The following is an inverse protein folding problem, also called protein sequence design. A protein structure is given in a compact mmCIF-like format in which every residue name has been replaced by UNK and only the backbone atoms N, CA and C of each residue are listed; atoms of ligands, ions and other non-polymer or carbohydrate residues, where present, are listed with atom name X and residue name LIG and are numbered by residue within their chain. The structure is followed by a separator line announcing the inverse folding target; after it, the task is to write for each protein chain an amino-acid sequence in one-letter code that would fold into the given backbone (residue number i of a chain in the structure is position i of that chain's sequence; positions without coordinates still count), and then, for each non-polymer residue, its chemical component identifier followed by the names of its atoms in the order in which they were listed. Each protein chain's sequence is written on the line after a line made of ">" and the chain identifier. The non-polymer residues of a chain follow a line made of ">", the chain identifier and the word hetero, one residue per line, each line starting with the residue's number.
data_IF_089432035469
#
_entry.id   IF_089432035469
#
_cell.length_a   1.000
_cell.length_b   1.000
_cell.length_c   1.000
_cell.angle_alpha   90.00
_cell.angle_beta   90.00
_cell.angle_gamma   90.00
#
_symmetry.space_group_name_H-M   'P 1'
#
loop_
_entity.id
_entity.type
_entity.pdbx_description
1 polymer ?
#
# COMPACT_ATOMS: atom_id res chain seq x y z
N UNK A 1 13.28 9.59 8.98
CA UNK A 1 13.22 9.90 7.78
C UNK A 1 12.39 11.82 7.82
N UNK A 2 11.49 11.65 8.24
CA UNK A 2 10.65 13.01 8.09
C UNK A 2 10.91 14.17 8.82
N UNK A 3 11.67 13.92 9.82
CA UNK A 3 12.74 14.43 10.59
C UNK A 3 13.49 15.46 10.00
N UNK A 4 14.29 14.56 8.83
CA UNK A 4 15.67 15.34 7.73
C UNK A 4 14.80 16.40 7.20
N UNK A 5 13.54 15.57 6.50
CA UNK A 5 13.00 17.14 5.65
C UNK A 5 12.84 18.33 6.16
N UNK A 6 12.16 18.60 7.49
CA UNK A 6 11.85 19.66 8.18
C UNK A 6 13.48 20.25 8.74
N UNK A 7 14.31 19.68 9.09
CA UNK A 7 15.49 20.25 9.61
C UNK A 7 16.85 20.27 8.11
N UNK A 8 16.69 20.50 7.52
CA UNK A 8 17.89 20.41 6.02
C UNK A 8 17.42 21.67 5.78
N UNK A 9 18.34 22.88 5.82
CA UNK A 9 18.07 24.01 5.30
C UNK A 9 18.37 23.99 3.70
N UNK A 10 19.04 22.91 2.96
CA UNK A 10 18.89 22.77 1.44
C UNK A 10 17.69 22.77 1.18
N UNK A 11 16.59 21.90 1.76
CA UNK A 11 15.29 21.65 1.22
C UNK A 11 14.33 22.97 1.35
N UNK A 12 14.19 23.85 0.12
CA UNK A 12 13.07 24.59 0.18
C UNK A 12 11.86 23.92 0.36
N UNK A 13 11.40 24.67 1.36
CA UNK A 13 9.92 24.26 1.88
C UNK A 13 8.92 24.37 1.13
N UNK A 14 7.98 24.22 0.95
CA UNK A 14 6.48 24.60 0.29
C UNK A 14 6.31 26.12 -0.13
N UNK A 15 6.27 26.54 -0.98
CA UNK A 15 6.57 27.97 -1.07
C UNK A 15 4.97 28.37 -0.56
N UNK A 16 4.47 29.52 -0.02
CA UNK A 16 3.08 30.53 0.77
C UNK A 16 2.47 30.17 -0.64
N UNK A 17 1.36 30.11 -0.62
CA UNK A 17 0.34 30.43 -1.08
C UNK A 17 -0.13 32.03 -1.55
N UNK A 18 -0.65 32.14 -2.37
CA UNK A 18 -0.80 33.26 -3.29
C UNK A 18 -1.32 34.07 -2.09
N UNK A 19 -2.60 33.71 -1.54
CA UNK A 19 -3.82 34.11 -0.18
C UNK A 19 -3.07 34.21 1.11
N UNK A 20 -2.06 33.63 1.27
CA UNK A 20 -1.22 33.56 2.70
C UNK A 20 0.15 34.21 2.25
N UNK A 21 0.95 35.08 1.49
CA UNK A 21 2.16 35.18 1.29
C UNK A 21 3.10 35.46 2.82
N UNK A 22 2.21 36.18 3.45
CA UNK A 22 2.98 36.28 4.82
C UNK A 22 3.02 35.50 6.08
N UNK A 23 2.76 34.38 5.63
CA UNK A 23 1.93 33.18 6.33
C UNK A 23 1.58 33.03 7.87
N UNK A 24 0.64 34.26 7.97
CA UNK A 24 -0.35 33.99 8.62
C UNK A 24 -1.53 33.15 8.86
N UNK A 25 -2.03 32.50 7.51
CA UNK A 25 -3.11 31.76 7.99
C UNK A 25 -2.66 30.57 8.40
N UNK A 26 -0.99 30.11 7.83
CA UNK A 26 -0.03 28.40 8.07
C UNK A 26 -0.26 28.29 9.75
N UNK A 27 0.45 30.02 9.85
CA UNK A 27 0.84 30.14 11.56
C UNK A 27 -0.39 29.89 12.59
N UNK A 28 -1.67 29.98 11.77
CA UNK A 28 -2.76 29.71 12.70
C UNK A 28 -3.46 28.84 12.82
N UNK A 29 -3.44 27.91 11.55
CA UNK A 29 -3.56 26.66 11.26
C UNK A 29 -3.05 25.80 12.20
N UNK A 30 -1.23 26.17 12.35
CA UNK A 30 -0.91 25.22 12.83
C UNK A 30 -0.82 25.01 14.57
N UNK A 31 -1.26 26.32 15.02
CA UNK A 31 -1.43 26.59 16.17
C UNK A 31 -3.01 25.86 16.55
N UNK A 32 -4.21 25.93 15.85
CA UNK A 32 -4.89 25.09 15.93
C UNK A 32 -4.89 23.73 15.56
N UNK A 33 -4.10 23.33 15.48
CA UNK A 33 -3.53 22.04 15.09
C UNK A 33 -3.36 21.24 16.80
N UNK A 34 -2.54 22.30 17.24
CA UNK A 34 -1.94 22.26 18.57
C UNK A 34 -3.05 21.78 19.87
N UNK A 35 -4.37 21.40 19.41
CA UNK A 35 -5.62 21.40 19.84
C UNK A 35 -6.20 20.39 19.09
N UNK A 36 -5.95 19.65 18.13
CA UNK A 36 -6.51 18.34 17.73
C UNK A 36 -6.12 17.13 18.74
N UNK A 37 -6.67 16.13 18.60
CA UNK A 37 -6.34 14.27 19.13
C UNK A 37 -5.00 14.19 18.80
N UNK A 38 -4.65 13.31 19.00
CA UNK A 38 -3.42 12.66 19.03
C UNK A 38 -4.36 11.36 18.50
N UNK A 39 -3.75 10.96 17.55
CA UNK A 39 -3.62 9.41 16.44
C UNK A 39 -3.24 8.29 17.44
N UNK A 40 -2.05 8.48 18.33
CA UNK A 40 -1.29 7.70 18.58
C UNK A 40 -2.07 7.04 20.00
N UNK A 41 -2.43 8.05 20.42
CA UNK A 41 -3.74 7.94 21.65
C UNK A 41 -4.88 7.38 21.62
N UNK A 42 -5.54 7.70 20.62
CA UNK A 42 -6.65 7.19 19.92
C UNK A 42 -6.72 5.47 19.50
N UNK A 43 -5.38 5.65 18.53
CA UNK A 43 -5.45 3.75 18.40
C UNK A 43 -5.23 3.26 19.38
N UNK A 44 -4.40 3.94 20.72
CA UNK A 44 -4.75 2.85 21.91
C UNK A 44 -5.54 2.09 22.40
N UNK A 45 -6.64 3.16 22.32
CA UNK A 45 -7.87 3.05 22.91
C UNK A 45 -8.74 1.15 22.19
N UNK A 46 -7.94 0.81 20.95
CA UNK A 46 -8.47 -0.64 20.01
C UNK A 46 -7.56 -1.58 21.02
N UNK A 47 -8.16 -2.76 21.21
CA UNK A 47 -7.39 -3.41 21.17
C UNK A 47 -7.67 -4.92 20.67
N UNK A 48 -9.11 -5.10 19.63
CA UNK A 48 -9.24 -5.67 18.60
C UNK A 48 -10.10 -4.50 17.33
N UNK A 49 -9.97 -5.05 16.71
CA UNK A 49 -10.66 -4.38 15.13
C UNK A 49 -11.42 -4.58 15.15
N UNK A 50 -12.51 -5.17 15.91
CA UNK A 50 -14.14 -5.28 15.76
C UNK A 50 -14.56 -4.49 17.05
N UNK A 51 -13.64 -4.50 18.24
CA UNK A 51 -14.14 -3.90 19.59
C UNK A 51 -14.51 -2.28 19.73
N UNK A 52 -15.55 -1.96 19.79
CA UNK A 52 -16.02 -0.51 19.99
C UNK A 52 -15.39 0.09 20.87
N UNK A 53 -15.40 1.72 20.97
CA UNK A 53 -15.42 2.61 21.80
C UNK A 53 -15.53 2.44 22.82
N UNK A 54 -15.38 2.69 23.81
CA UNK A 54 -15.81 2.44 25.35
C UNK A 54 -16.96 3.87 25.47
N UNK A 55 -16.88 4.67 24.74
CA UNK A 55 -18.70 6.00 25.07
C UNK A 55 -18.38 6.13 23.66
N UNK A 56 -18.21 4.90 22.86
CA UNK A 56 -19.45 5.01 21.24
C UNK A 56 -19.02 3.79 20.63
N UNK A 57 -20.17 2.77 21.02
CA UNK A 57 -20.64 1.68 21.10
C UNK A 57 -20.58 1.03 19.32
N UNK A 58 -21.09 2.28 18.66
CA UNK A 58 -20.88 2.14 16.77
C UNK A 58 -20.21 1.82 16.47
N UNK A 59 -18.65 2.38 17.02
CA UNK A 59 -17.18 2.86 16.23
C UNK A 59 -16.52 1.86 16.94
N UNK A 60 -15.41 1.34 15.73
CA UNK A 60 -14.28 0.68 15.80
C UNK A 60 -13.31 0.94 14.84
N UNK A 61 -12.23 0.48 15.14
CA UNK A 61 -11.35 -0.01 13.58
C UNK A 61 -11.66 -0.38 12.68
N UNK A 62 -13.13 -0.90 12.97
CA UNK A 62 -13.42 -1.60 11.78
C UNK A 62 -14.39 -0.74 10.92
N UNK A 63 -14.73 -0.09 11.44
CA UNK A 63 -15.84 1.35 10.94
C UNK A 63 -15.32 2.39 9.68
N UNK A 64 -13.91 2.16 10.02
CA UNK A 64 -13.11 2.73 8.86
C UNK A 64 -11.94 2.21 7.60
N UNK A 65 -12.07 0.59 8.29
CA UNK A 65 -10.68 -0.46 7.78
C UNK A 65 -11.33 -0.54 6.15
N UNK A 66 -10.57 -0.89 5.29
CA UNK A 66 -10.94 -0.63 3.97
C UNK A 66 -11.58 -2.14 3.57
N UNK A 67 -11.12 -2.83 4.82
CA UNK A 67 -11.73 -4.39 4.48
C UNK A 67 -13.50 -4.32 4.82
N UNK A 68 -13.50 -3.91 5.35
CA UNK A 68 -15.00 -3.19 5.64
C UNK A 68 -15.87 -3.19 4.62
N UNK A 69 -15.76 -2.42 3.39
CA UNK A 69 -16.20 -2.12 2.01
C UNK A 69 -16.10 -2.94 1.17
N UNK A 70 -15.07 -4.05 1.15
CA UNK A 70 -14.69 -5.05 0.18
C UNK A 70 -16.03 -5.31 -0.60
N UNK A 71 -16.83 -5.78 0.38
CA UNK A 71 -18.03 -6.50 -0.13
C UNK A 71 -18.87 -5.30 -1.47
N UNK A 72 -18.64 -4.13 -1.33
CA UNK A 72 -19.25 -3.21 -2.09
C UNK A 72 -18.57 -3.04 -3.24
N UNK A 73 -17.70 -3.70 -3.45
CA UNK A 73 -16.55 -3.84 -4.55
C UNK A 73 -17.64 -4.29 -6.09
N UNK A 74 -17.83 -3.66 -6.81
CA UNK A 74 -18.55 -3.75 -8.67
C UNK A 74 -17.54 -5.33 -8.80
N UNK A 75 -18.16 -6.67 -9.14
CA UNK A 75 -17.46 -7.42 -9.82
C UNK A 75 -16.81 -7.20 -10.94
N UNK A 76 -17.09 -5.98 -11.88
CA UNK A 76 -16.62 -5.43 -13.13
C UNK A 76 -14.98 -4.89 -12.68
N UNK A 77 -14.95 -4.60 -11.68
CA UNK A 77 -13.62 -3.51 -11.12
C UNK A 77 -12.56 -4.26 -10.85
N UNK A 78 -11.39 -4.27 -11.71
CA UNK A 78 -10.53 -4.70 -11.81
C UNK A 78 -9.23 -4.37 -10.99
N UNK A 79 -8.46 -5.12 -10.33
CA UNK A 79 -7.70 -4.45 -8.67
C UNK A 79 -6.58 -5.16 -9.15
N UNK A 80 -5.68 -3.85 -8.70
CA UNK A 80 -3.78 -4.31 -8.94
C UNK A 80 -3.88 -3.94 -7.04
N UNK A 81 -2.84 -5.42 -6.96
CA UNK A 81 -2.64 -4.86 -5.89
C UNK A 81 -1.20 -5.36 -5.72
N UNK A 82 -0.50 -3.99 -5.21
CA UNK A 82 0.67 -3.86 -4.79
C UNK A 82 1.65 -3.86 -3.50
N UNK A 83 2.34 -4.33 -3.19
CA UNK A 83 3.22 -4.09 -2.04
C UNK A 83 4.44 -4.88 -2.09
N UNK A 84 5.21 -4.43 -0.83
CA UNK A 84 6.45 -5.07 -0.76
C UNK A 84 6.80 -6.03 0.62
N UNK A 85 7.89 -6.86 -0.03
CA UNK A 85 8.39 -7.81 1.27
C UNK A 85 8.73 -6.96 2.97
N UNK A 86 9.41 -5.92 2.43
CA UNK A 86 10.45 -5.00 2.91
C UNK A 86 9.15 -3.92 3.66
N UNK A 87 8.18 -3.98 3.14
CA UNK A 87 7.15 -2.45 3.88
C UNK A 87 6.50 -3.12 5.19
N UNK A 88 6.78 -2.04 6.29
CA UNK A 88 6.38 -2.55 7.36
C UNK A 88 4.92 -2.58 7.83
N UNK A 89 4.52 -3.13 9.08
CA UNK A 89 2.99 -3.31 8.88
C UNK A 89 2.33 -3.75 8.71
N UNK A 90 2.97 -5.03 7.89
CA UNK A 90 1.86 -6.45 7.36
C UNK A 90 1.13 -6.00 5.95
N UNK A 91 1.92 -4.54 5.30
CA UNK A 91 1.20 -4.33 4.06
C UNK A 91 0.97 -5.27 3.10
N UNK A 92 2.12 -6.03 2.88
CA UNK A 92 2.22 -7.59 2.66
C UNK A 92 1.00 -8.09 2.45
N UNK A 93 0.82 -8.63 3.95
CA UNK A 93 -0.76 -9.25 3.76
C UNK A 93 -1.90 -8.48 3.72
N UNK A 94 -2.16 -7.38 3.38
CA UNK A 94 -3.08 -6.78 3.08
C UNK A 94 -3.15 -6.49 1.58
N UNK A 95 -2.30 -6.52 0.45
CA UNK A 95 -2.20 -7.79 -0.56
C UNK A 95 -2.67 -8.36 -0.98
N UNK A 96 -2.33 -9.76 -0.42
CA UNK A 96 -2.50 -10.94 -0.31
C UNK A 96 -4.10 -11.33 0.03
N UNK A 97 -4.45 -10.78 1.22
CA UNK A 97 -5.89 -10.91 1.68
C UNK A 97 -6.92 -10.02 0.51
N UNK A 98 -6.55 -8.94 -0.21
CA UNK A 98 -6.99 -8.80 -1.17
C UNK A 98 -7.74 -9.23 -2.88
N UNK A 99 -6.19 -9.80 -2.57
CA UNK A 99 -6.40 -11.31 -3.66
C UNK A 99 -7.52 -12.16 -3.22
N UNK A 100 -7.04 -12.87 -2.16
CA UNK A 100 -7.36 -13.96 -1.50
C UNK A 100 -9.24 -13.86 -1.19
N UNK A 101 -9.89 -12.48 -0.92
CA UNK A 101 -11.17 -12.19 -0.81
C UNK A 101 -11.99 -11.66 -1.90
N UNK A 102 -11.24 -10.92 -2.98
CA UNK A 102 -11.78 -10.22 -3.81
C UNK A 102 -12.32 -11.53 -5.56
N UNK A 103 -12.89 -12.19 -4.43
CA UNK A 103 -12.72 -13.53 -5.55
C UNK A 103 -13.38 -13.39 -6.55
N UNK A 104 -14.21 -12.61 -6.67
CA UNK A 104 -15.45 -12.37 -8.18
C UNK A 104 -14.93 -10.84 -9.02
N UNK A 105 -13.35 -10.43 -8.85
CA UNK A 105 -13.30 -9.23 -9.29
C UNK A 105 -11.89 -10.18 -10.18
N UNK A 106 -11.68 -9.49 -11.38
CA UNK A 106 -10.03 -9.45 -11.50
C UNK A 106 -8.93 -8.75 -10.94
N UNK A 107 -8.21 -9.88 -10.05
CA UNK A 107 -7.10 -9.15 -9.24
C UNK A 107 -5.78 -9.46 -9.60
N UNK A 108 -4.86 -8.90 -9.97
CA UNK A 108 -3.57 -8.86 -10.18
C UNK A 108 -2.55 -8.69 -8.26
N UNK A 109 -1.69 -9.29 -8.14
CA UNK A 109 -1.26 -9.39 -7.41
C UNK A 109 0.51 -9.27 -7.74
N UNK A 110 1.34 -8.37 -7.02
CA UNK A 110 2.02 -7.89 -6.91
C UNK A 110 3.00 -7.57 -6.09
N UNK A 111 4.30 -8.63 -5.98
CA UNK A 111 5.02 -8.95 -4.45
C UNK A 111 6.59 -8.35 -4.85
N UNK A 112 6.87 -7.19 -4.32
CA UNK A 112 8.19 -6.97 -4.68
C UNK A 112 8.79 -7.13 -3.39
N UNK A 113 10.83 -7.02 -3.78
CA UNK A 113 11.59 -6.68 -2.32
C UNK A 113 11.83 -5.28 -2.09
N UNK A 114 10.50 -4.64 -1.49
CA UNK A 114 10.25 -3.06 -1.85
C UNK A 114 10.17 -2.88 -0.31
N UNK A 115 10.46 -1.77 -0.02
CA UNK A 115 9.93 -1.11 1.24
C UNK A 115 8.68 -0.35 1.06
N UNK A 116 8.21 0.82 1.60
CA UNK A 116 7.24 1.43 1.35
C UNK A 116 6.90 2.30 -0.20
N UNK A 117 8.20 2.41 -0.53
CA UNK A 117 8.14 3.19 -1.91
C UNK A 117 7.83 2.50 -3.19
N UNK A 118 7.73 1.47 -2.82
CA UNK A 118 8.03 0.45 -3.92
C UNK A 118 8.49 0.84 -5.60
N UNK A 119 9.75 1.39 -5.44
CA UNK A 119 11.12 1.93 -6.63
C UNK A 119 12.48 1.45 -6.57
N UNK A 120 12.93 0.69 -5.53
CA UNK A 120 14.01 0.31 -4.94
C UNK A 120 13.67 -1.15 -4.81
N UNK A 121 14.80 -2.66 -5.33
CA UNK A 121 14.40 -3.69 -4.58
C UNK A 121 15.57 -3.70 -2.98
N UNK A 122 15.17 -3.13 -2.49
CA UNK A 122 15.77 -3.49 -0.82
C UNK A 122 15.86 -4.89 -0.37
N UNK A 123 16.20 -5.79 -1.26
CA UNK A 123 16.22 -7.39 -0.65
C UNK A 123 17.91 -7.33 -0.05
N UNK A 124 18.13 -7.91 1.07
CA UNK A 124 19.17 -7.49 2.20
C UNK A 124 20.38 -8.50 1.67
N UNK A 125 19.82 -9.49 0.55
CA UNK A 125 20.69 -10.42 0.00
C UNK A 125 21.64 -10.08 -1.45
N UNK A 126 20.75 -8.83 -1.60
CA UNK A 126 21.60 -7.96 -2.80
C UNK A 126 23.03 -7.54 -2.93
N UNK A 127 23.46 -7.37 -3.46
CA UNK A 127 24.84 -6.58 -3.58
C UNK A 127 25.05 -5.28 -4.29
N UNK A 128 23.76 -5.20 -5.23
CA UNK A 128 23.63 -3.84 -6.00
C UNK A 128 21.94 -3.94 -5.75
N UNK A 129 21.64 -2.59 -5.68
CA UNK A 129 20.51 -1.77 -6.22
C UNK A 129 20.30 -1.58 -7.78
N UNK A 130 20.23 -2.76 -8.39
CA UNK A 130 19.20 -2.22 -9.45
C UNK A 130 17.92 -2.06 -9.75
N UNK A 131 17.61 -1.04 -10.52
CA UNK A 131 15.78 -1.15 -10.68
C UNK A 131 15.89 -2.20 -11.35
N UNK A 132 15.00 -3.26 -10.86
CA UNK A 132 14.68 -4.62 -11.34
C UNK A 132 13.72 -4.81 -12.15
N UNK A 133 12.18 -3.78 -11.91
CA UNK A 133 11.19 -3.83 -11.91
C UNK A 133 10.52 -2.66 -11.90
N UNK A 134 10.16 -2.16 -13.63
CA UNK A 134 9.76 -0.93 -13.91
C UNK A 134 8.17 -1.10 -13.13
N UNK A 135 8.06 -0.51 -12.02
CA UNK A 135 6.33 -0.27 -11.47
C UNK A 135 5.57 0.45 -12.37
N UNK A 136 6.06 1.43 -12.57
CA UNK A 136 5.30 2.64 -13.46
C UNK A 136 4.74 1.83 -15.25
N UNK A 137 5.55 1.06 -15.66
CA UNK A 137 5.10 0.35 -16.97
C UNK A 137 3.97 -0.86 -16.70
N UNK A 138 4.44 -1.36 -15.54
CA UNK A 138 3.36 -2.20 -14.79
C UNK A 138 1.92 -1.97 -14.81
N UNK A 139 1.96 -0.20 -13.95
CA UNK A 139 1.04 0.25 -13.61
C UNK A 139 -0.15 0.73 -14.93
N UNK A 140 1.20 1.29 -15.84
CA UNK A 140 0.03 1.39 -16.98
C UNK A 140 -0.49 0.43 -18.22
N UNK A 141 0.52 -0.59 -18.84
CA UNK A 141 -0.23 -1.93 -18.98
C UNK A 141 -1.35 -2.49 -18.23
N UNK A 142 -1.46 -2.32 -17.34
CA UNK A 142 -2.83 -2.64 -16.32
C UNK A 142 -3.99 -1.46 -16.85
N UNK A 143 -3.77 -0.22 -16.74
CA UNK A 143 -4.83 0.66 -16.92
C UNK A 143 -5.05 1.06 -18.58
N UNK A 144 -4.22 0.39 -19.64
CA UNK A 144 -3.73 0.44 -20.78
C UNK A 144 -5.25 -0.96 -21.36
N UNK A 145 -4.90 -1.81 -20.34
CA UNK A 145 -5.82 -2.97 -20.60
C UNK A 145 -7.24 -2.94 -19.97
N UNK A 146 -7.64 -2.57 -18.68
CA UNK A 146 -8.76 -2.07 -18.29
C UNK A 146 -9.55 -1.23 -18.60
N UNK A 147 -8.97 0.19 -19.19
CA UNK A 147 -9.85 0.81 -18.70
C UNK A 147 -9.43 1.54 -20.43
N UNK A 148 -8.51 1.21 -21.07
CA UNK A 148 -8.05 1.47 -22.63
C UNK A 148 -8.69 0.36 -23.64
N UNK A 149 -8.86 -0.75 -22.99
CA UNK A 149 -9.46 -1.89 -23.82
C UNK A 149 -8.52 -2.48 -24.77
N UNK A 150 -7.25 -2.43 -24.64
CA UNK A 150 -5.74 -2.13 -25.26
C UNK A 150 -5.68 -3.72 -25.36
N UNK A 151 -5.04 -4.50 -26.53
CA UNK A 151 -4.58 -5.98 -26.17
C UNK A 151 -3.14 -6.31 -26.30
N UNK A 152 -2.99 -5.70 -24.43
CA UNK A 152 -1.80 -5.63 -23.65
C UNK A 152 -1.48 -6.96 -23.30
N UNK A 153 -1.62 -8.52 -23.59
CA UNK A 153 -1.25 -9.65 -23.31
C UNK A 153 -1.62 -10.03 -21.79
N UNK A 154 -2.35 -8.97 -20.77
CA UNK A 154 -2.02 -8.97 -19.08
C UNK A 154 -3.19 -10.53 -18.96
N UNK A 155 -4.18 -10.63 -19.80
CA UNK A 155 -4.56 -11.81 -19.11
C UNK A 155 -4.19 -13.29 -19.97
N UNK A 156 -3.10 -13.27 -20.09
CA UNK A 156 -2.38 -14.26 -20.75
C UNK A 156 -1.29 -14.76 -19.71
N UNK A 157 -1.27 -14.10 -18.35
CA UNK A 157 -0.39 -14.02 -17.67
C UNK A 157 -0.83 -14.91 -16.30
N UNK A 158 0.10 -15.08 -15.52
CA UNK A 158 -0.59 -15.73 -14.21
C UNK A 158 -0.91 -14.10 -13.28
N UNK A 159 -1.77 -14.42 -12.38
CA UNK A 159 -2.78 -12.86 -11.56
C UNK A 159 -1.31 -12.78 -10.60
N UNK A 160 -0.81 -13.51 -10.06
CA UNK A 160 0.54 -13.48 -8.92
C UNK A 160 2.03 -13.50 -10.07
N UNK A 161 2.51 -12.30 -9.29
CA UNK A 161 3.83 -11.98 -9.13
C UNK A 161 4.53 -11.47 -8.34
N UNK A 162 5.20 -12.41 -7.96
CA UNK A 162 5.95 -12.15 -6.69
C UNK A 162 7.83 -12.40 -6.77
N UNK A 163 8.43 -11.49 -5.95
CA UNK A 163 10.06 -12.28 -5.66
C UNK A 163 10.26 -12.33 -4.52
N UNK A 164 11.03 -13.61 -5.21
CA UNK A 164 11.93 -14.84 -4.35
C UNK A 164 12.91 -14.11 -3.30
N UNK A 165 12.75 -13.62 -2.37
CA UNK A 165 13.77 -13.67 -1.59
C UNK A 165 14.94 -14.74 -1.25
N UNK A 166 16.06 -14.55 -1.10
CA UNK A 166 17.23 -15.10 -1.58
C UNK A 166 17.68 -16.14 -2.34
N UNK A 167 16.88 -16.81 -3.43
CA UNK A 167 16.32 -17.03 -5.22
C UNK A 167 16.96 -15.31 -5.58
N UNK A 168 16.46 -14.40 -4.96
CA UNK A 168 16.78 -13.10 -6.00
C UNK A 168 15.98 -13.00 -7.43
N UNK A 169 14.95 -13.85 -7.40
CA UNK A 169 14.25 -13.70 -8.69
C UNK A 169 12.69 -13.31 -8.31
N UNK A 170 11.85 -13.26 -10.49
CA UNK A 170 10.67 -12.63 -10.36
C UNK A 170 9.91 -14.31 -10.12
N UNK A 171 9.18 -14.36 -9.53
CA UNK A 171 8.43 -15.68 -10.20
C UNK A 171 7.12 -16.05 -10.31
N UNK A 172 5.90 -16.25 -10.66
CA UNK A 172 4.91 -16.24 -11.10
C UNK A 172 3.88 -17.47 -10.36
N UNK A 173 2.39 -17.30 -9.94
CA UNK A 173 1.45 -18.27 -9.61
C UNK A 173 0.04 -17.91 -10.41
N UNK A 174 -0.65 -19.42 -10.42
CA UNK A 174 -2.24 -19.00 -10.56
C UNK A 174 -2.53 -18.73 -9.53
N UNK A 175 -1.86 -19.50 -7.90
CA UNK A 175 -2.53 -19.31 -6.86
C UNK A 175 -1.74 -19.15 -5.86
N UNK A 176 -2.77 -18.57 -4.54
CA UNK A 176 -1.78 -17.96 -3.87
C UNK A 176 -2.22 -18.97 -2.22
N UNK A 177 -1.27 -19.68 -1.41
CA UNK A 177 0.15 -19.61 -1.44
C UNK A 177 0.17 -20.48 -2.35
N UNK A 178 1.63 -19.60 -3.72
CA UNK A 178 2.96 -20.53 -4.55
C UNK A 178 3.60 -21.24 -4.50
N UNK A 179 3.22 -22.78 -3.48
CA UNK A 179 3.81 -23.59 -3.29
C UNK A 179 2.80 -24.82 -3.22
N UNK A 180 3.10 -25.72 -3.66
CA UNK A 180 2.85 -27.02 -3.66
C UNK A 180 2.31 -27.75 -2.57
N UNK A 181 3.04 -27.82 -1.51
CA UNK A 181 2.77 -28.56 -0.55
C UNK A 181 3.57 -27.64 0.86
N UNK A 182 2.65 -27.21 2.10
CA UNK A 182 2.69 -26.85 3.03
C UNK A 182 3.38 -27.42 4.18
N UNK A 183 4.53 -27.53 5.24
CA UNK A 183 4.93 -28.09 6.08
C UNK A 183 3.83 -27.72 7.44
N UNK A 184 3.76 -27.85 7.86
CA UNK A 184 3.49 -27.73 9.24
C UNK A 184 4.14 -28.29 10.54
N UNK A 185 5.00 -27.38 11.40
CA UNK A 185 5.55 -27.78 12.37
C UNK A 185 4.77 -27.33 13.77
#
# INVERSE_FOLDING_TARGET
>A
REFVYYTNPDLAGPHPVDEDPDGILLAEAVREHLGNFRQPDFMAEFRFREEPLPYDASFSSASFGPYSFSKGIAKDVAVFACSGWMDGAGYANGAISRFLTLRGNKVHLLLGAWDHGARNNVSPWREQQDPQFDLTAALLRFFDHYLMERPTGLEAEAPIHYFSLHEEVWRAAAAWPPVESVNRW
#
